data_IF_881460068670
#
_entry.id   IF_881460068670
#
_cell.length_a   1.000
_cell.length_b   1.000
_cell.length_c   1.000
_cell.angle_alpha   90.00
_cell.angle_beta   90.00
_cell.angle_gamma   90.00
#
_symmetry.space_group_name_H-M   'P 1'
#
loop_
_entity.id
_entity.type
_entity.pdbx_description
1 polymer ?
#
# COMPACT_ATOMS: atom_id res chain seq x y z
N UNK A 1 1.05 20.99 0.38
CA UNK A 1 1.19 19.32 -0.68
C UNK A 1 -0.40 19.65 -1.01
N UNK A 2 -0.71 19.25 -2.32
CA UNK A 2 -2.05 19.22 -2.95
C UNK A 2 -1.99 17.43 -3.15
N UNK A 3 -3.06 17.59 -3.20
CA UNK A 3 -3.26 15.75 -3.48
C UNK A 3 -2.88 14.76 -4.60
N UNK A 4 -2.37 15.27 -5.44
CA UNK A 4 -1.35 14.96 -6.50
C UNK A 4 0.18 14.51 -5.73
N UNK A 5 0.41 15.64 -4.91
CA UNK A 5 2.35 15.07 -4.57
C UNK A 5 1.93 14.16 -3.24
N UNK A 6 0.57 14.00 -2.02
CA UNK A 6 0.35 13.33 -1.61
C UNK A 6 0.33 11.51 -2.24
N UNK A 7 -0.52 11.47 -3.06
CA UNK A 7 -0.45 10.40 -3.57
C UNK A 7 0.52 9.57 -3.93
N UNK A 8 1.80 10.66 -4.82
CA UNK A 8 2.80 10.46 -5.72
C UNK A 8 3.90 9.70 -4.90
N UNK A 9 3.89 10.23 -3.18
CA UNK A 9 4.39 10.11 -1.98
C UNK A 9 4.17 8.97 -1.51
N UNK A 10 2.65 8.87 -1.47
CA UNK A 10 2.32 7.56 -0.68
C UNK A 10 2.20 6.38 -1.52
N UNK A 11 2.43 6.33 -2.97
CA UNK A 11 2.84 5.23 -3.97
C UNK A 11 4.15 4.65 -3.61
N UNK A 12 5.29 5.79 -3.49
CA UNK A 12 6.53 5.39 -3.58
C UNK A 12 6.74 4.60 -2.15
N UNK A 13 6.29 5.22 -1.01
CA UNK A 13 6.06 4.31 0.21
C UNK A 13 5.22 3.01 0.38
N UNK A 14 4.38 3.07 -0.45
CA UNK A 14 3.86 1.36 -0.78
C UNK A 14 4.56 0.47 -1.45
N UNK A 15 4.89 1.25 -2.55
CA UNK A 15 5.96 -0.06 -3.11
C UNK A 15 6.62 -0.18 -2.77
N UNK A 16 8.03 0.51 -2.17
CA UNK A 16 9.19 0.05 -1.06
C UNK A 16 8.51 -0.72 0.10
N UNK A 17 7.61 -0.53 0.95
CA UNK A 17 6.82 -1.69 1.48
C UNK A 17 6.72 -3.27 1.33
N UNK A 18 5.44 -2.93 -0.22
CA UNK A 18 5.75 -3.95 -0.79
C UNK A 18 7.33 -5.17 -0.97
N UNK A 19 8.10 -4.49 -1.95
CA UNK A 19 9.15 -5.05 -2.22
C UNK A 19 10.03 -5.43 -0.80
N UNK A 20 9.80 -4.70 -0.16
CA UNK A 20 10.74 -5.42 1.38
C UNK A 20 10.18 -6.23 2.20
N UNK A 21 8.85 -6.48 2.37
CA UNK A 21 7.59 -7.20 2.70
C UNK A 21 7.25 -8.71 2.16
N UNK A 22 7.07 -8.18 0.70
CA UNK A 22 6.08 -8.84 -0.30
C UNK A 22 7.36 -10.36 -0.18
N UNK A 23 7.30 -10.80 0.69
CA UNK A 23 7.96 -12.54 1.02
C UNK A 23 6.84 -13.80 1.04
N UNK A 24 7.36 -14.68 0.33
CA UNK A 24 6.10 -16.07 0.84
C UNK A 24 5.69 -15.59 1.57
N UNK A 25 4.37 -16.47 2.44
CA UNK A 25 3.70 -16.68 3.66
C UNK A 25 3.16 -15.10 4.52
N UNK A 26 3.99 -13.72 3.60
CA UNK A 26 3.53 -12.47 4.24
C UNK A 26 2.22 -11.24 3.80
N UNK A 27 1.67 -12.29 3.09
CA UNK A 27 0.36 -12.07 1.82
C UNK A 27 -0.40 -11.19 2.39
N UNK A 28 -0.77 -11.96 3.75
CA UNK A 28 -2.39 -11.19 4.53
C UNK A 28 -1.79 -10.03 5.44
N UNK A 29 -0.38 -10.01 5.62
CA UNK A 29 0.19 -8.47 6.40
C UNK A 29 0.01 -7.55 5.66
N UNK A 30 0.48 -8.01 4.80
CA UNK A 30 0.90 -6.60 3.63
C UNK A 30 -0.50 -6.28 2.97
N UNK A 31 -1.77 -6.93 2.27
CA UNK A 31 -2.89 -6.75 2.31
C UNK A 31 -3.57 -6.30 3.85
N UNK A 32 -3.81 -6.56 4.28
CA UNK A 32 -3.78 -5.62 6.12
C UNK A 32 -3.48 -4.30 5.97
N UNK A 33 -2.12 -4.30 5.84
CA UNK A 33 -1.30 -3.13 5.58
C UNK A 33 -1.66 -1.78 4.76
N UNK A 34 -1.97 -2.33 3.63
CA UNK A 34 -2.86 -1.58 2.63
C UNK A 34 -4.31 -1.21 2.56
N UNK A 35 -4.99 -1.50 3.41
CA UNK A 35 -6.77 -1.48 3.77
C UNK A 35 -6.45 -0.33 5.25
N UNK A 36 -5.14 -0.44 6.57
CA UNK A 36 -5.39 0.49 7.17
C UNK A 36 -4.79 2.05 6.50
N UNK A 37 -3.68 1.70 5.39
CA UNK A 37 -3.47 2.47 4.95
C UNK A 37 -4.62 3.87 4.26
N UNK A 38 -5.24 2.87 3.26
CA UNK A 38 -6.77 3.10 2.71
C UNK A 38 -7.40 3.99 3.76
N UNK A 39 -7.75 3.58 4.81
CA UNK A 39 -8.44 3.95 6.21
C UNK A 39 -8.01 5.16 6.07
N UNK A 40 -6.07 4.85 6.83
CA UNK A 40 -5.77 6.45 7.57
C UNK A 40 -5.80 7.84 6.33
N UNK A 41 -5.66 7.46 4.96
CA UNK A 41 -6.10 8.45 4.18
C UNK A 41 -7.20 8.82 3.93
N UNK A 42 -8.07 8.40 4.27
CA UNK A 42 -9.49 9.06 4.13
C UNK A 42 -9.49 9.60 5.94
N UNK A 43 -8.83 9.32 6.77
CA UNK A 43 -9.14 10.34 7.87
C UNK A 43 -8.24 11.22 7.58
N UNK A 44 -7.25 11.31 7.04
CA UNK A 44 -6.24 12.43 6.62
C UNK A 44 -6.90 13.58 5.75
N UNK A 45 -8.00 12.97 4.56
CA UNK A 45 -8.31 13.94 3.54
C UNK A 45 -9.00 14.83 4.49
N UNK A 46 -10.48 13.94 5.02
CA UNK A 46 -11.44 14.49 5.89
C UNK A 46 -10.59 15.89 7.05
N UNK A 47 -9.45 15.44 7.80
CA UNK A 47 -9.12 16.19 8.85
C UNK A 47 -8.48 17.59 8.45
N UNK A 48 -8.59 17.56 6.72
CA UNK A 48 -7.81 19.07 6.11
C UNK A 48 -8.73 19.97 5.93
N UNK A 49 -10.53 19.64 5.98
CA UNK A 49 -11.21 20.57 5.39
C UNK A 49 -12.10 20.57 6.73
N UNK A 50 -12.46 22.14 7.00
CA UNK A 50 -13.50 22.85 8.11
C UNK A 50 -14.74 22.31 7.15
N UNK A 51 -14.92 22.24 6.28
CA UNK A 51 -16.47 21.66 5.68
C UNK A 51 -15.91 19.77 5.38
N UNK A 52 -17.56 18.78 5.27
CA UNK A 52 -17.66 17.18 4.92
C UNK A 52 -16.82 17.33 3.85
N UNK A 53 -15.36 17.01 3.75
CA UNK A 53 -15.13 16.85 2.07
C UNK A 53 -15.34 15.95 1.50
N UNK A 54 -15.01 14.50 2.01
CA UNK A 54 -15.43 13.00 1.51
C UNK A 54 -16.29 12.31 2.30
N UNK A 55 -16.99 12.01 1.79
CA UNK A 55 -17.81 10.21 1.96
C UNK A 55 -17.09 9.26 1.29
N UNK A 56 -17.65 8.05 1.52
CA UNK A 56 -17.25 7.17 1.24
C UNK A 56 -17.50 6.72 -0.21
N UNK A 57 -18.32 7.19 -0.55
CA UNK A 57 -18.58 7.32 -2.47
C UNK A 57 -17.70 8.14 -2.70
N UNK A 58 -17.75 9.89 -2.73
CA UNK A 58 -16.14 10.31 -2.97
C UNK A 58 -15.03 9.81 -3.29
N UNK A 59 -14.68 9.43 -2.19
CA UNK A 59 -13.38 8.66 -1.58
C UNK A 59 -12.97 7.41 -2.01
N UNK A 60 -14.45 6.59 -2.71
CA UNK A 60 -14.06 5.90 -3.64
C UNK A 60 -13.79 5.95 -4.83
N UNK A 61 -14.56 7.15 -5.53
CA UNK A 61 -14.04 7.33 -6.89
C UNK A 61 -13.18 8.31 -6.56
N UNK A 62 -12.36 9.21 -5.72
CA UNK A 62 -10.85 9.31 -5.89
C UNK A 62 -10.08 8.39 -5.88
N UNK A 63 -10.44 7.21 -5.26
CA UNK A 63 -9.52 6.16 -5.34
C UNK A 63 -9.03 5.58 -6.52
N UNK A 64 -10.09 5.66 -7.51
CA UNK A 64 -10.67 5.26 -9.03
C UNK A 64 -9.80 6.02 -10.05
N UNK A 65 -9.54 7.69 -9.45
CA UNK A 65 -8.46 8.27 -9.94
C UNK A 65 -7.40 8.38 -9.65
N UNK A 66 -7.15 7.79 -8.79
CA UNK A 66 -5.75 7.81 -7.60
C UNK A 66 -5.56 6.28 -7.25
N UNK A 67 -5.25 5.15 -7.55
CA UNK A 67 -5.76 3.72 -7.46
C UNK A 67 -4.15 3.85 -6.32
N UNK A 68 -4.32 2.88 -4.76
CA UNK A 68 -3.49 2.27 -3.86
C UNK A 68 -2.62 1.10 -5.23
N UNK A 69 -1.40 0.88 -4.98
CA UNK A 69 -0.40 -0.20 -5.51
C UNK A 69 -0.91 -1.25 -4.76
N UNK A 70 -1.36 -2.76 -5.68
CA UNK A 70 -1.72 -3.44 -5.14
C UNK A 70 -0.33 -4.72 -4.21
N UNK A 71 -0.48 -5.03 -3.12
CA UNK A 71 0.56 -5.71 -2.24
C UNK A 71 0.65 -7.08 -3.44
N UNK A 72 2.05 -7.12 -3.85
CA UNK A 72 2.86 -8.52 -4.20
C UNK A 72 3.81 -9.39 -3.87
N UNK A 73 3.93 -10.31 -4.33
CA UNK A 73 5.14 -11.21 -3.49
C UNK A 73 6.35 -11.01 -4.53
N UNK A 74 6.99 -10.86 -3.83
CA UNK A 74 8.46 -10.53 -4.89
C UNK A 74 9.46 -11.32 -4.52
N UNK A 75 9.21 -11.97 -3.43
CA UNK A 75 10.40 -12.63 -3.19
C UNK A 75 10.13 -14.31 -2.36
N UNK A 76 10.52 -15.65 -2.78
CA UNK A 76 10.23 -16.66 -2.48
C UNK A 76 11.11 -17.78 -1.13
N UNK A 77 10.48 -17.33 -0.17
CA UNK A 77 11.71 -18.23 0.63
C UNK A 77 11.86 -19.78 -0.16
N UNK A 78 10.94 -20.25 -0.65
CA UNK A 78 11.45 -21.57 -1.10
C UNK A 78 12.52 -21.57 -1.83
N UNK A 79 12.67 -20.60 -2.82
CA UNK A 79 13.75 -20.43 -4.08
C UNK A 79 14.89 -19.94 -3.31
N UNK A 80 15.28 -18.98 -2.41
CA UNK A 80 16.02 -18.40 -1.27
C UNK A 80 17.11 -20.36 -0.69
N UNK A 81 15.76 -21.12 -0.57
CA UNK A 81 16.64 -22.24 0.15
C UNK A 81 17.35 -23.13 -0.75
N UNK A 82 17.14 -22.86 -1.85
CA UNK A 82 17.73 -24.00 -2.94
C UNK A 82 18.51 -23.52 -3.12
N UNK A 83 18.94 -22.02 -3.28
CA UNK A 83 20.70 -21.91 -3.74
C UNK A 83 21.33 -21.75 -2.18
N UNK A 84 20.49 -22.05 -1.09
CA UNK A 84 21.47 -21.62 0.00
C UNK A 84 22.23 -23.12 0.62
N UNK A 85 21.03 -24.20 0.07
CA UNK A 85 21.22 -25.68 0.23
C UNK A 85 22.45 -26.42 -1.41
N UNK A 86 22.42 -25.57 -2.20
CA UNK A 86 23.27 -25.96 -3.30
C UNK A 86 24.97 -25.62 -2.90
N UNK A 87 25.10 -24.55 -1.91
CA UNK A 87 26.15 -23.73 -1.41
C UNK A 87 26.96 -24.56 -0.14
N UNK A 88 25.96 -25.46 0.57
CA UNK A 88 26.69 -25.97 1.55
C UNK A 88 27.11 -27.50 0.94
#
# INVERSE_FOLDING_TARGET
MNAVELMKRLWTKLVGYYRYYGVTDNTRAIRNFKDEVRRLLYKRLNRRSQKDSFNWYKYALFLKKFPLPAPRIYVSIYELRSHISYIM
#
